data_IF_991708237898
#
_entry.id   IF_991708237898
#
_cell.length_a   1.000
_cell.length_b   1.000
_cell.length_c   1.000
_cell.angle_alpha   90.00
_cell.angle_beta   90.00
_cell.angle_gamma   90.00
#
_symmetry.space_group_name_H-M   'P 1'
#
loop_
_entity.id
_entity.type
_entity.pdbx_description
1 polymer ?
#
# COMPACT_ATOMS: atom_id res chain seq x y z
N UNK A 1 29.70 -21.08 -29.72
CA UNK A 1 29.66 -19.87 -30.49
C UNK A 1 28.64 -19.85 -31.40
N UNK A 2 27.19 -18.72 -30.50
CA UNK A 2 26.10 -18.68 -30.63
C UNK A 2 25.30 -18.29 -30.40
N UNK A 3 25.76 -16.86 -29.83
CA UNK A 3 25.21 -15.62 -29.42
C UNK A 3 25.13 -14.60 -30.78
N UNK A 4 25.34 -14.96 -31.85
CA UNK A 4 25.77 -13.49 -32.76
C UNK A 4 24.11 -13.37 -33.81
N UNK A 5 23.69 -14.67 -33.86
CA UNK A 5 22.22 -14.17 -34.63
C UNK A 5 20.89 -13.81 -34.27
N UNK A 6 20.77 -13.60 -33.05
CA UNK A 6 19.63 -12.58 -32.60
C UNK A 6 19.39 -11.14 -32.92
N UNK A 7 20.59 -10.59 -33.03
CA UNK A 7 20.48 -8.81 -33.56
C UNK A 7 19.44 -8.71 -34.86
N UNK A 8 18.67 -9.71 -35.25
CA UNK A 8 18.54 -9.31 -36.47
C UNK A 8 16.70 -9.14 -36.13
N UNK A 9 16.03 -9.60 -35.67
CA UNK A 9 14.65 -9.65 -35.25
C UNK A 9 14.09 -8.90 -34.02
N UNK A 10 15.02 -8.05 -33.56
CA UNK A 10 14.67 -7.42 -32.41
C UNK A 10 13.07 -6.51 -33.01
N UNK A 11 12.13 -6.65 -33.21
CA UNK A 11 11.04 -5.46 -32.97
C UNK A 11 11.12 -4.54 -32.35
N UNK A 12 11.85 -3.36 -33.29
CA UNK A 12 11.54 -1.57 -32.94
C UNK A 12 9.83 -1.40 -32.18
N UNK A 13 9.76 -1.69 -31.05
CA UNK A 13 8.22 -1.11 -30.27
C UNK A 13 8.46 0.17 -30.11
N UNK A 14 7.34 0.39 -30.57
CA UNK A 14 6.84 2.01 -30.00
C UNK A 14 6.14 2.14 -29.33
N UNK A 15 5.48 1.11 -28.54
CA UNK A 15 4.78 1.22 -27.14
C UNK A 15 5.40 0.31 -25.69
N UNK A 16 5.54 0.83 -24.74
CA UNK A 16 5.54 0.99 -23.99
C UNK A 16 4.94 0.36 -22.98
N UNK A 17 4.97 -1.06 -22.53
CA UNK A 17 4.16 -1.73 -21.18
C UNK A 17 4.73 -0.63 -20.04
N UNK A 18 3.48 -0.10 -19.49
CA UNK A 18 3.42 0.85 -18.08
C UNK A 18 3.23 0.34 -17.28
N UNK A 19 3.79 0.44 -16.15
CA UNK A 19 3.45 0.02 -14.68
C UNK A 19 3.40 1.11 -13.62
N UNK A 20 2.48 1.63 -13.29
CA UNK A 20 2.37 3.28 -12.61
C UNK A 20 1.97 2.44 -10.80
N UNK A 21 2.78 3.09 -10.20
CA UNK A 21 2.29 2.86 -8.59
C UNK A 21 2.36 4.08 -8.32
N UNK A 22 0.95 4.83 -8.11
CA UNK A 22 1.04 6.32 -7.65
C UNK A 22 0.59 6.62 -6.39
N UNK A 23 -0.05 7.86 -5.59
CA UNK A 23 -0.02 8.56 -4.26
C UNK A 23 -0.88 7.36 -3.69
N UNK A 24 -1.04 7.40 -2.46
CA UNK A 24 -1.79 6.21 -1.79
C UNK A 24 -2.54 6.49 -0.42
N UNK A 25 -3.36 6.51 0.03
CA UNK A 25 -4.40 6.58 0.63
C UNK A 25 -4.74 5.68 1.96
N UNK A 26 -3.84 4.41 2.26
CA UNK A 26 -4.60 3.17 3.01
C UNK A 26 -4.74 3.43 3.98
N UNK A 27 -6.40 2.69 4.82
CA UNK A 27 -7.03 3.11 6.03
C UNK A 27 -6.54 1.91 7.02
N UNK A 28 -6.73 2.38 7.98
CA UNK A 28 -7.18 1.16 8.90
C UNK A 28 -8.33 1.59 9.60
N UNK A 29 -9.06 0.74 9.65
CA UNK A 29 -10.71 0.02 10.43
C UNK A 29 -10.48 -0.60 11.82
N UNK A 30 -10.64 0.65 12.60
CA UNK A 30 -10.67 -0.24 14.08
C UNK A 30 -11.87 -0.13 14.71
N UNK A 31 -12.47 -1.52 14.83
CA UNK A 31 -13.76 -1.59 15.16
C UNK A 31 -14.03 -1.82 16.54
N UNK A 32 -15.27 -1.92 16.82
CA UNK A 32 -15.42 -1.90 18.58
C UNK A 32 -15.09 -2.98 18.74
N UNK A 33 -15.12 -4.03 18.56
CA UNK A 33 -14.55 -5.99 18.58
C UNK A 33 -13.06 -6.11 18.35
N UNK A 34 -12.59 -5.01 18.19
CA UNK A 34 -10.41 -4.84 17.89
C UNK A 34 -10.03 -5.65 19.12
N UNK A 35 -8.89 -6.16 19.07
CA UNK A 35 -7.89 -6.22 20.25
C UNK A 35 -7.37 -4.74 19.87
N UNK A 36 -7.30 -3.97 20.66
CA UNK A 36 -6.74 -2.64 21.10
C UNK A 36 -5.14 -2.73 21.27
N UNK A 37 -4.81 -3.46 22.10
CA UNK A 37 -3.44 -3.84 21.93
C UNK A 37 -2.33 -4.07 20.49
N UNK A 38 -3.46 -5.18 19.90
CA UNK A 38 -2.59 -5.33 18.47
C UNK A 38 -3.31 -4.72 17.36
N UNK A 39 -4.15 -3.30 17.62
CA UNK A 39 -4.44 -2.63 16.64
C UNK A 39 -3.41 -1.39 17.00
N UNK A 40 -3.20 -0.95 18.16
CA UNK A 40 -2.08 -0.32 18.56
C UNK A 40 -0.81 -0.43 17.62
N UNK A 41 -0.20 -1.26 18.43
CA UNK A 41 0.66 -1.93 17.77
C UNK A 41 1.36 -1.84 16.40
N UNK A 42 0.11 -2.72 15.60
CA UNK A 42 0.11 -2.73 14.21
C UNK A 42 -0.36 -1.25 13.38
N UNK A 43 -0.70 -0.16 14.05
CA UNK A 43 -0.65 1.38 13.71
C UNK A 43 0.64 1.80 13.91
N UNK A 44 1.22 1.89 15.15
CA UNK A 44 2.76 2.27 15.24
C UNK A 44 3.58 1.63 13.69
N UNK A 45 3.44 0.26 13.59
CA UNK A 45 4.49 -0.53 12.84
C UNK A 45 3.85 0.10 11.43
N UNK A 46 2.74 0.19 11.05
CA UNK A 46 1.92 0.85 10.00
C UNK A 46 1.98 1.97 9.59
N UNK A 47 2.14 2.92 10.35
CA UNK A 47 2.32 4.16 10.12
C UNK A 47 3.32 4.96 9.88
N UNK A 48 4.33 4.81 11.15
CA UNK A 48 5.96 5.00 11.19
C UNK A 48 6.87 4.22 11.11
N UNK A 49 6.55 2.97 10.34
CA UNK A 49 8.19 2.63 9.49
C UNK A 49 8.57 3.60 8.44
N UNK A 50 9.75 3.29 8.31
CA UNK A 50 10.24 4.35 7.46
C UNK A 50 9.72 5.96 7.54
N UNK A 51 9.20 6.73 8.46
CA UNK A 51 8.71 7.90 8.88
C UNK A 51 7.33 7.47 8.14
N UNK A 52 6.83 6.34 8.15
CA UNK A 52 5.72 7.00 7.34
C UNK A 52 5.89 7.49 5.37
N UNK A 53 7.12 7.30 4.95
CA UNK A 53 7.70 7.24 3.65
C UNK A 53 7.02 6.09 3.08
N UNK A 54 6.54 4.96 2.88
CA UNK A 54 5.65 4.06 2.24
C UNK A 54 4.60 4.39 1.60
N UNK A 55 4.44 3.88 0.75
CA UNK A 55 3.65 3.46 -0.32
C UNK A 55 2.31 2.67 0.33
N UNK A 56 2.72 1.50 1.41
CA UNK A 56 1.82 0.72 1.66
C UNK A 56 1.74 1.39 3.04
N UNK A 57 2.01 2.64 3.59
CA UNK A 57 1.54 2.84 5.22
C UNK A 57 0.40 2.90 5.45
N UNK A 58 -0.01 2.90 6.66
CA UNK A 58 -1.40 3.48 7.23
C UNK A 58 -1.07 5.04 7.20
N UNK A 59 -1.73 5.95 6.56
CA UNK A 59 -1.90 7.15 6.10
C UNK A 59 -3.50 7.96 6.50
N UNK A 60 -4.69 7.04 7.32
CA UNK A 60 -5.71 7.59 8.05
C UNK A 60 -6.01 5.96 9.10
N UNK A 61 -6.48 6.82 9.81
CA UNK A 61 -7.41 5.69 10.85
C UNK A 61 -8.28 5.99 11.01
N UNK A 62 -9.15 4.89 10.52
CA UNK A 62 -10.72 4.98 11.81
C UNK A 62 -10.91 4.48 12.77
N UNK A 63 -11.39 4.98 13.83
CA UNK A 63 -11.61 4.57 15.27
C UNK A 63 -13.16 4.37 15.54
N UNK A 64 -13.26 3.25 15.83
CA UNK A 64 -14.92 3.40 16.86
C UNK A 64 -15.21 4.62 17.85
N UNK A 65 -15.73 5.42 18.03
CA UNK A 65 -16.07 6.51 18.88
C UNK A 65 -15.66 5.59 20.24
N UNK A 66 -16.09 4.62 20.48
CA UNK A 66 -16.47 4.43 22.19
C UNK A 66 -14.77 3.71 22.72
N UNK A 67 -14.02 3.61 21.48
CA UNK A 67 -12.59 2.58 21.78
C UNK A 67 -11.43 4.44 21.57
N UNK A 68 -11.88 5.21 20.96
CA UNK A 68 -11.22 6.20 20.38
C UNK A 68 -9.95 7.16 21.55
N UNK A 69 -10.65 6.95 22.44
CA UNK A 69 -9.70 7.71 23.95
C UNK A 69 -8.53 6.91 24.26
N UNK A 70 -9.07 5.89 24.44
CA UNK A 70 -8.65 4.42 25.07
C UNK A 70 -7.24 4.49 23.91
N UNK A 71 -7.82 4.06 22.40
CA UNK A 71 -6.68 4.02 21.71
C UNK A 71 -6.06 4.83 21.77
N UNK A 72 -5.98 6.37 21.62
CA UNK A 72 -5.25 7.48 21.26
C UNK A 72 -4.26 7.55 22.36
N UNK A 73 -4.84 7.55 23.56
CA UNK A 73 -3.44 7.35 25.03
C UNK A 73 -2.63 5.80 24.90
N UNK A 74 -3.13 4.80 24.16
CA UNK A 74 -1.72 3.50 24.36
C UNK A 74 -1.14 4.42 22.81
N UNK A 75 -1.43 4.73 21.92
CA UNK A 75 -1.21 5.13 20.58
C UNK A 75 -0.21 6.22 20.96
N UNK A 76 -0.16 7.02 21.85
CA UNK A 76 1.00 7.89 22.39
C UNK A 76 1.85 7.74 22.91
N UNK A 77 1.35 6.71 23.81
CA UNK A 77 2.38 6.34 24.68
C UNK A 77 3.63 5.22 23.98
N UNK A 78 2.87 4.71 22.39
CA UNK A 78 3.85 3.46 22.24
C UNK A 78 4.60 4.18 21.18
N UNK A 79 4.08 5.55 20.56
CA UNK A 79 5.35 6.38 19.93
C UNK A 79 6.27 7.31 20.70
N UNK A 80 5.49 7.39 22.14
CA UNK A 80 6.78 7.88 22.89
C UNK A 80 8.01 7.27 23.14
N UNK A 81 7.82 5.56 22.82
CA UNK A 81 8.70 4.97 23.48
C UNK A 81 9.74 4.41 22.00
N UNK A 82 9.57 6.04 20.99
CA UNK A 82 10.21 5.62 19.70
C UNK A 82 11.78 6.22 20.18
N UNK A 83 12.50 5.28 19.96
CA UNK A 83 13.92 5.81 20.13
C UNK A 83 14.39 7.15 18.59
N UNK A 84 14.68 7.97 18.77
CA UNK A 84 14.84 8.85 17.40
C UNK A 84 15.88 8.97 17.32
N UNK A 85 16.40 9.41 16.59
CA UNK A 85 18.23 9.62 16.35
C UNK A 85 18.77 9.33 14.88
N UNK A 86 20.20 8.90 14.32
CA UNK A 86 20.93 8.93 13.11
C UNK A 86 20.40 7.47 12.67
N UNK A 87 20.17 6.64 11.38
CA UNK A 87 19.80 5.61 11.03
C UNK A 87 21.13 4.51 10.97
N UNK A 88 22.35 5.07 11.44
CA UNK A 88 22.85 3.73 11.82
C UNK A 88 23.43 3.85 13.45
N UNK A 89 22.59 4.30 14.05
CA UNK A 89 22.30 4.21 15.50
C UNK A 89 21.41 3.15 15.89
N UNK A 90 22.07 2.09 17.14
CA UNK A 90 21.13 0.98 17.35
C UNK A 90 19.94 1.47 17.73
N UNK A 91 19.18 0.91 17.56
CA UNK A 91 18.03 0.44 17.94
C UNK A 91 16.77 2.36 18.00
N UNK A 92 17.12 2.91 16.58
CA UNK A 92 16.77 4.10 16.38
C UNK A 92 15.25 3.74 15.33
N UNK A 93 14.21 4.11 15.28
CA UNK A 93 13.30 3.97 14.49
C UNK A 93 12.84 5.24 14.32
N UNK A 94 13.02 6.23 14.50
CA UNK A 94 12.60 7.82 13.76
C UNK A 94 13.82 8.53 13.59
N UNK A 95 13.69 8.40 12.45
CA UNK A 95 15.37 9.36 11.16
C UNK A 95 14.76 10.62 10.61
N UNK A 96 15.78 11.64 10.52
CA UNK A 96 15.46 12.88 9.52
C UNK A 96 15.05 12.01 8.61
N UNK A 97 14.29 12.91 8.07
CA UNK A 97 13.10 12.69 6.91
C UNK A 97 14.15 13.32 5.39
N UNK A 98 14.24 12.81 4.29
CA UNK A 98 15.22 12.61 3.32
C UNK A 98 15.09 14.46 2.10
N UNK A 99 13.41 14.34 2.39
CA UNK A 99 13.53 15.68 1.61
C UNK A 99 12.91 17.17 2.73
N UNK A 100 13.87 18.08 2.28
CA UNK A 100 14.28 18.83 2.97
C UNK A 100 13.08 19.53 3.41
N UNK A 101 12.18 20.01 2.31
CA UNK A 101 10.70 20.56 3.09
C UNK A 101 9.81 20.16 3.24
N UNK A 102 9.18 18.38 3.07
CA UNK A 102 9.03 17.69 3.93
C UNK A 102 8.36 18.05 5.28
N UNK A 103 9.00 18.49 6.33
CA UNK A 103 8.74 19.12 7.15
C UNK A 103 7.90 20.63 7.17
N UNK A 104 7.78 20.98 6.75
CA UNK A 104 6.90 22.64 6.17
C UNK A 104 5.87 21.98 5.87
N UNK A 105 5.53 20.91 4.91
CA UNK A 105 4.54 20.86 4.13
C UNK A 105 3.49 19.76 5.40
N UNK A 106 4.22 18.67 6.19
CA UNK A 106 3.65 18.66 7.17
C UNK A 106 3.59 19.09 8.14
N UNK A 107 3.87 20.33 8.34
CA UNK A 107 3.59 21.37 9.20
C UNK A 107 2.17 22.33 8.55
N UNK A 108 2.40 22.22 7.72
CA UNK A 108 1.06 23.19 7.05
C UNK A 108 -0.44 22.24 7.08
N UNK A 109 -0.31 20.77 7.09
CA UNK A 109 -1.39 20.11 7.22
C UNK A 109 -1.28 20.15 8.50
N UNK A 110 -0.65 20.05 9.13
CA UNK A 110 -1.30 19.67 10.81
C UNK A 110 -1.97 21.02 11.53
N UNK A 111 -1.52 22.38 10.85
CA UNK A 111 -2.42 23.71 11.05
C UNK A 111 -3.20 24.00 10.00
N UNK A 112 -3.77 23.13 9.08
CA UNK A 112 -4.86 23.42 8.55
C UNK A 112 -6.16 22.27 9.45
N UNK A 113 -5.60 21.20 9.62
CA UNK A 113 -6.05 20.43 10.59
C UNK A 113 -6.58 21.16 12.14
N UNK A 114 -5.66 21.64 12.71
CA UNK A 114 -5.74 22.67 13.68
C UNK A 114 -7.31 23.73 13.20
N UNK A 115 -7.27 24.44 11.99
CA UNK A 115 -8.04 25.29 11.56
C UNK A 115 -9.39 24.87 11.39
N UNK A 116 -9.43 23.59 11.74
CA UNK A 116 -10.82 22.81 11.21
C UNK A 116 -11.33 21.28 12.55
N UNK A 117 -10.47 21.87 13.59
CA UNK A 117 -10.80 21.71 14.85
C UNK A 117 -10.33 20.28 15.15
N UNK A 118 -9.07 19.78 15.01
CA UNK A 118 -8.31 19.09 15.07
C UNK A 118 -7.00 19.21 16.28
N UNK A 119 -6.76 18.47 16.90
CA UNK A 119 -5.14 18.71 17.58
C UNK A 119 -4.72 17.71 17.68
N UNK A 120 -3.20 18.22 17.67
CA UNK A 120 -2.19 17.56 17.93
C UNK A 120 -2.40 16.32 19.48
N UNK A 121 -2.55 15.09 19.41
CA UNK A 121 -2.71 14.48 20.74
C UNK A 121 -1.09 14.01 21.80
N UNK A 122 -0.57 13.86 20.89
CA UNK A 122 0.98 13.25 21.58
C UNK A 122 2.26 14.31 22.23
N UNK A 123 2.92 14.27 23.12
CA UNK A 123 3.72 14.69 23.36
C UNK A 123 4.59 14.80 22.35
N UNK A 124 5.38 16.41 22.10
CA UNK A 124 6.38 16.75 20.73
C UNK A 124 5.58 16.39 19.57
N UNK A 125 4.72 16.06 19.41
CA UNK A 125 3.91 15.56 18.13
C UNK A 125 3.80 17.24 17.06
N UNK A 126 4.54 16.86 15.42
CA UNK A 126 5.13 17.92 14.53
C UNK A 126 6.12 18.51 14.94
N UNK A 127 6.73 18.71 16.22
CA UNK A 127 8.14 19.50 16.38
C UNK A 127 8.81 18.97 14.82
N UNK A 128 9.92 20.02 14.71
CA UNK A 128 10.74 19.89 13.85
C UNK A 128 11.90 20.06 13.95
N UNK A 129 12.85 19.68 13.75
CA UNK A 129 14.51 19.83 13.76
C UNK A 129 14.88 19.48 12.69
N UNK A 130 15.86 20.58 12.26
CA UNK A 130 16.17 20.73 10.45
C UNK A 130 14.89 19.43 9.83
N UNK A 131 15.73 18.85 8.52
CA UNK A 131 15.10 17.56 8.51
C UNK A 131 14.19 16.85 9.31
N UNK A 132 14.17 16.52 10.72
CA UNK A 132 13.85 15.51 11.64
C UNK A 132 12.53 15.98 11.34
N UNK A 133 11.16 15.22 11.80
CA UNK A 133 9.76 15.78 12.09
C UNK A 133 9.22 14.31 13.50
N UNK A 134 8.97 15.26 14.41
CA UNK A 134 8.73 14.01 15.64
C UNK A 134 6.89 13.53 15.20
N UNK A 135 6.70 12.53 15.17
CA UNK A 135 5.86 11.82 15.15
C UNK A 135 4.25 12.48 15.69
N UNK A 136 3.20 12.98 14.63
CA UNK A 136 2.20 13.48 15.15
C UNK A 136 0.99 12.79 14.99
N UNK A 137 0.12 12.48 16.25
CA UNK A 137 -1.05 11.87 16.07
C UNK A 137 -2.12 13.05 16.18
N UNK A 138 -3.02 13.22 14.76
CA UNK A 138 -3.95 14.38 14.81
C UNK A 138 -5.64 13.58 14.51
N UNK A 139 -6.14 14.69 15.38
CA UNK A 139 -7.45 13.66 16.09
C UNK A 139 -8.21 14.98 16.86
N UNK A 140 -9.79 15.21 16.61
CA UNK A 140 -10.29 14.31 16.06
C UNK A 140 -9.99 14.82 14.30
N UNK A 141 -9.24 13.84 12.82
CA UNK A 141 -9.86 14.67 11.54
C UNK A 141 -11.38 14.10 10.97
N UNK A 142 -11.43 15.10 9.84
CA UNK A 142 -12.75 15.16 9.27
C UNK A 142 -12.66 15.94 7.99
N UNK A 143 -13.56 15.30 7.26
CA UNK A 143 -13.38 15.54 5.70
C UNK A 143 -13.33 16.84 5.14
N UNK A 144 -13.21 18.19 6.33
CA UNK A 144 -12.62 19.41 5.77
C UNK A 144 -11.14 19.35 5.98
N UNK A 145 -10.39 18.64 6.39
CA UNK A 145 -9.16 18.48 6.64
C UNK A 145 -8.02 17.90 5.12
N UNK A 146 -6.65 18.36 5.26
CA UNK A 146 -5.84 18.21 4.16
C UNK A 146 -5.46 16.74 4.33
N UNK A 147 -5.25 16.94 5.96
CA UNK A 147 -5.06 15.33 6.28
C UNK A 147 -5.88 14.02 5.79
N UNK A 148 -7.46 14.34 5.86
CA UNK A 148 -8.68 13.67 5.35
C UNK A 148 -8.64 13.12 3.50
N UNK A 149 -7.81 14.06 2.77
CA UNK A 149 -7.87 13.60 1.24
C UNK A 149 -6.21 13.68 0.94
N UNK A 150 -5.76 14.08 0.96
CA UNK A 150 -4.26 14.43 0.55
C UNK A 150 -3.29 13.59 1.22
N UNK A 151 -1.87 12.38 0.57
CA UNK A 151 -1.24 11.99 0.79
C UNK A 151 0.04 12.61 1.70
N UNK A 152 0.28 12.80 2.77
CA UNK A 152 1.30 13.57 3.93
C UNK A 152 2.33 12.73 3.47
N UNK A 153 2.72 11.27 3.11
CA UNK A 153 3.67 10.80 2.88
C UNK A 153 5.10 11.13 4.55
N UNK A 154 4.53 11.15 5.15
CA UNK A 154 5.51 11.70 6.64
C UNK A 154 5.13 11.05 7.85
N UNK A 155 5.75 11.16 8.75
CA UNK A 155 5.29 10.64 9.88
C UNK A 155 3.64 11.76 10.86
N UNK A 156 2.57 11.77 10.24
CA UNK A 156 1.32 12.62 10.64
C UNK A 156 0.23 10.85 10.79
N UNK A 157 -0.08 10.90 11.72
CA UNK A 157 -1.28 9.86 12.05
C UNK A 157 -2.25 10.60 12.47
N UNK A 158 -2.96 10.56 11.15
CA UNK A 158 -5.14 11.05 10.74
C UNK A 158 -5.73 10.43 11.61
N UNK A 159 -6.35 10.38 12.95
CA UNK A 159 -7.14 9.58 13.12
C UNK A 159 -8.79 10.48 13.26
N UNK A 160 -9.60 9.40 12.51
CA UNK A 160 -11.15 9.95 12.11
C UNK A 160 -11.93 8.67 13.15
N UNK A 161 -12.35 9.37 14.13
CA UNK A 161 -13.97 8.72 14.25
C UNK A 161 -14.74 8.45 13.98
N UNK A 162 -15.27 7.27 13.59
CA UNK A 162 -16.74 6.95 13.18
C UNK A 162 -17.70 5.80 14.30
N UNK A 163 -19.05 6.13 14.17
CA UNK A 163 -19.96 5.23 14.84
C UNK A 163 -20.61 4.58 13.83
N UNK A 164 -20.86 4.39 12.77
CA UNK A 164 -21.38 3.28 11.63
C UNK A 164 -20.12 2.55 10.66
N UNK A 165 -20.12 1.75 10.68
CA UNK A 165 -19.01 0.57 9.75
C UNK A 165 -19.75 1.21 8.18
N UNK A 166 -20.90 1.82 7.76
CA UNK A 166 -21.05 2.87 6.77
C UNK A 166 -19.88 3.86 6.17
N UNK A 167 -19.70 4.48 7.37
CA UNK A 167 -18.67 5.70 7.19
C UNK A 167 -17.22 5.59 6.83
N UNK A 168 -16.56 4.29 7.02
CA UNK A 168 -15.41 4.32 6.53
C UNK A 168 -15.84 3.06 4.92
N UNK A 169 -16.84 2.89 5.13
CA UNK A 169 -17.12 2.53 3.94
C UNK A 169 -17.03 3.39 2.64
N UNK A 170 -17.71 4.26 2.96
CA UNK A 170 -17.96 5.38 2.08
C UNK A 170 -16.86 6.06 1.50
N UNK A 171 -16.37 6.38 2.82
CA UNK A 171 -14.83 6.90 2.07
C UNK A 171 -14.06 5.97 1.67
N UNK A 172 -13.56 4.88 1.72
CA UNK A 172 -13.33 4.07 0.47
C UNK A 172 -13.79 3.70 -0.70
N UNK A 173 -15.07 4.20 -0.71
CA UNK A 173 -15.79 4.44 -2.16
C UNK A 173 -15.41 5.70 -2.20
N UNK A 174 -15.46 6.53 -2.04
CA UNK A 174 -15.62 7.86 -2.42
C UNK A 174 -13.67 8.66 -2.66
N UNK A 175 -12.75 7.63 -2.08
CA UNK A 175 -11.66 8.05 -2.09
C UNK A 175 -10.90 7.88 -3.43
N UNK A 176 -10.01 8.97 -4.50
CA UNK A 176 -9.60 8.10 -5.31
C UNK A 176 -8.21 7.25 -5.55
N UNK A 177 -7.51 7.00 -4.29
CA UNK A 177 -6.77 5.49 -3.60
C UNK A 177 -7.24 4.23 -3.73
N UNK A 178 -7.03 2.91 -4.00
CA UNK A 178 -7.46 1.82 -3.74
C UNK A 178 -6.81 0.91 -3.54
N UNK A 179 -5.36 0.80 -2.82
CA UNK A 179 -4.32 0.13 -2.71
C UNK A 179 -4.57 -0.73 -1.56
N UNK A 180 -4.78 -0.14 -0.37
CA UNK A 180 -4.73 -1.78 0.94
C UNK A 180 -5.75 -0.81 1.78
N UNK A 181 -6.82 -1.57 2.52
CA UNK A 181 -6.84 -1.45 4.07
C UNK A 181 -6.96 -2.37 5.04
N UNK A 182 -6.65 -2.28 6.09
CA UNK A 182 -6.19 -3.10 7.19
C UNK A 182 -7.93 -2.76 8.49
N UNK A 183 -8.39 -3.63 8.56
CA UNK A 183 -9.35 -3.97 9.74
C UNK A 183 -8.82 -4.74 10.54
N UNK A 184 -9.54 -4.15 11.63
CA UNK A 184 -9.20 -4.65 13.07
C UNK A 184 -10.20 -4.86 13.46
N UNK A 185 -11.03 -6.40 14.02
CA UNK A 185 -11.84 -6.46 14.60
C UNK A 185 -11.78 -8.38 15.26
N UNK A 186 -12.76 -8.71 16.23
CA UNK A 186 -12.36 -9.95 16.42
C UNK A 186 -13.96 -10.41 16.37
N UNK A 187 -14.46 -9.64 15.64
CA UNK A 187 -16.14 -10.14 14.95
C UNK A 187 -16.46 -11.12 13.49
N UNK A 188 -16.50 -11.83 13.34
CA UNK A 188 -16.47 -12.67 12.38
C UNK A 188 -17.71 -11.31 11.23
N UNK A 189 -18.73 -11.43 12.17
CA UNK A 189 -20.03 -10.72 10.86
C UNK A 189 -19.52 -9.36 10.99
N UNK A 190 -18.70 -8.42 11.31
CA UNK A 190 -18.45 -7.46 11.19
C UNK A 190 -17.18 -7.64 10.00
N UNK A 191 -16.16 -8.11 10.32
CA UNK A 191 -15.32 -8.25 9.33
C UNK A 191 -16.03 -8.86 8.02
N UNK A 192 -16.60 -9.76 7.43
CA UNK A 192 -17.30 -10.00 6.54
C UNK A 192 -18.35 -9.01 5.46
N UNK A 193 -18.89 -7.82 6.44
CA UNK A 193 -19.54 -6.73 6.42
C UNK A 193 -18.19 -5.73 5.66
N UNK A 194 -17.29 -5.38 5.99
CA UNK A 194 -16.25 -4.91 6.04
C UNK A 194 -15.47 -5.56 4.48
N UNK A 195 -15.47 -6.27 4.61
CA UNK A 195 -14.60 -7.35 3.18
C UNK A 195 -15.29 -7.12 1.93
N UNK A 196 -16.90 -7.70 1.54
CA UNK A 196 -17.80 -7.73 0.78
C UNK A 196 -17.48 -6.68 -0.05
N UNK A 197 -17.89 -5.26 0.44
CA UNK A 197 -17.61 -3.79 -0.50
C UNK A 197 -15.84 -3.88 -0.32
N UNK A 198 -15.40 -3.79 0.46
CA UNK A 198 -13.77 -3.07 0.54
C UNK A 198 -12.87 -3.83 -0.56
N UNK A 199 -13.32 -5.21 -0.99
CA UNK A 199 -12.53 -5.95 -1.76
C UNK A 199 -12.63 -5.40 -3.49
N UNK A 200 -13.56 -4.85 -3.53
CA UNK A 200 -13.28 -4.15 -5.09
C UNK A 200 -13.22 -2.66 -4.83
N UNK A 201 -13.04 -2.11 -3.59
CA UNK A 201 -12.25 -0.94 -3.68
C UNK A 201 -10.79 -0.60 -3.77
N UNK A 202 -10.31 -1.74 -2.83
CA UNK A 202 -8.63 -2.05 -2.41
C UNK A 202 -8.18 -3.15 -3.32
N UNK A 203 -6.80 -3.24 -3.53
CA UNK A 203 -5.83 -4.02 -3.77
C UNK A 203 -5.69 -5.57 -2.98
N UNK A 204 -6.16 -5.64 -1.45
CA UNK A 204 -5.59 -5.85 -0.37
C UNK A 204 -6.58 -5.92 0.52
N UNK A 205 -7.13 -6.15 1.30
CA UNK A 205 -7.82 -6.56 2.28
C UNK A 205 -6.78 -7.14 3.53
N UNK A 206 -6.65 -6.46 4.35
CA UNK A 206 -5.54 -7.29 5.36
C UNK A 206 -6.61 -7.12 6.80
N UNK A 207 -6.31 -8.46 7.54
CA UNK A 207 -6.83 -8.47 8.74
C UNK A 207 -6.40 -8.94 10.08
N UNK A 208 -6.64 -8.01 10.93
CA UNK A 208 -5.41 -7.79 12.19
C UNK A 208 -4.25 -7.59 12.30
N UNK A 209 -3.21 -6.89 11.26
CA UNK A 209 -2.52 -6.60 10.79
C UNK A 209 -2.47 -5.06 9.89
N UNK A 210 -1.91 -4.45 9.65
CA UNK A 210 -0.96 -3.03 8.92
C UNK A 210 -1.29 -3.68 7.63
N UNK A 211 -0.80 -2.65 6.93
CA UNK A 211 -0.55 -2.27 5.24
C UNK A 211 0.53 -2.81 5.24
N UNK A 212 0.64 -4.21 3.85
CA UNK A 212 1.84 -4.38 4.00
C UNK A 212 2.12 -4.73 2.56
N UNK A 213 3.40 -5.04 2.00
CA UNK A 213 4.59 -5.89 1.15
C UNK A 213 3.71 -7.46 1.19
N UNK A 214 3.19 -8.24 0.30
CA UNK A 214 3.14 -9.79 0.65
C UNK A 214 4.54 -10.27 0.43
N UNK A 215 4.87 -11.57 0.11
CA UNK A 215 5.58 -12.61 -0.50
C UNK A 215 5.67 -12.03 -2.43
N UNK A 216 6.81 -12.05 -2.59
CA UNK A 216 6.75 -11.59 -4.43
C UNK A 216 5.72 -12.66 -5.26
N UNK A 217 5.49 -13.69 -4.83
CA UNK A 217 4.29 -14.93 -5.40
C UNK A 217 3.01 -13.97 -5.31
N UNK A 218 2.65 -13.25 -4.20
CA UNK A 218 1.54 -12.82 -4.14
C UNK A 218 1.70 -11.42 -5.42
N UNK A 219 0.06 -10.96 -5.58
CA UNK A 219 -0.24 -10.04 -6.55
C UNK A 219 -0.56 -8.33 -5.37
N UNK A 220 0.80 -7.68 -5.92
CA UNK A 220 0.76 -6.41 -5.41
C UNK A 220 0.25 -5.12 -7.25
N UNK A 221 -0.71 -4.76 -6.55
CA UNK A 221 -1.46 -3.99 -7.34
C UNK A 221 -1.73 -3.09 -6.74
N UNK A 222 -2.69 -1.96 -7.54
CA UNK A 222 -4.01 -0.80 -6.55
C UNK A 222 -4.47 -0.96 -7.46
N UNK A 223 -5.69 0.01 -7.36
CA UNK A 223 -7.44 -0.03 -7.75
C UNK A 223 -7.05 1.29 -8.22
N UNK A 224 -8.14 2.02 -8.95
CA UNK A 224 -8.63 3.92 -9.11
C UNK A 224 -7.25 4.71 -9.56
N UNK A 225 -6.88 5.58 -9.29
CA UNK A 225 -5.86 5.96 -9.69
C UNK A 225 -4.27 5.47 -8.84
N UNK A 226 -4.44 4.54 -8.07
CA UNK A 226 -3.30 3.72 -7.06
C UNK A 226 -2.27 2.87 -7.80
N UNK A 227 -2.69 2.54 -9.02
CA UNK A 227 -1.91 1.55 -9.61
C UNK A 227 -2.78 1.41 -11.16
N UNK A 228 -1.85 1.12 -11.73
CA UNK A 228 -1.82 0.71 -13.60
C UNK A 228 -1.00 -0.65 -13.76
N UNK A 229 -1.40 -1.93 -13.60
CA UNK A 229 -1.07 -2.68 -13.72
C UNK A 229 -1.16 -3.87 -12.11
N UNK A 230 -0.62 -5.20 -12.61
CA UNK A 230 -0.18 -5.68 -11.20
C UNK A 230 1.30 -6.33 -11.16
N UNK A 231 2.13 -6.16 -10.23
CA UNK A 231 3.67 -6.30 -9.63
C UNK A 231 3.18 -7.71 -8.82
N UNK A 232 3.73 -8.84 -10.02
CA UNK A 232 3.28 -10.13 -9.04
C UNK A 232 5.01 -11.25 -10.27
N UNK A 233 5.81 -12.00 -9.97
CA UNK A 233 6.67 -12.51 -10.70
C UNK A 233 5.95 -13.49 -11.80
N UNK A 234 5.05 -13.68 -11.92
CA UNK A 234 4.11 -14.01 -13.05
C UNK A 234 3.62 -13.06 -14.01
N UNK A 235 2.64 -12.28 -13.40
CA UNK A 235 2.35 -11.37 -14.29
C UNK A 235 3.21 -9.89 -14.61
N UNK A 236 4.42 -9.57 -14.17
CA UNK A 236 5.27 -9.17 -14.28
C UNK A 236 6.33 -9.71 -15.45
N UNK A 237 6.32 -10.99 -15.70
CA UNK A 237 6.43 -11.59 -17.01
C UNK A 237 5.73 -11.56 -18.27
N UNK A 238 4.16 -11.85 -17.51
CA UNK A 238 3.68 -11.24 -18.91
C UNK A 238 3.25 -10.29 -19.48
N UNK A 239 3.34 -9.23 -18.80
CA UNK A 239 3.19 -7.58 -19.16
C UNK A 239 4.92 -7.13 -19.92
N UNK A 240 6.14 -7.62 -19.41
CA UNK A 240 7.10 -7.59 -20.23
C UNK A 240 7.28 -8.46 -21.28
N UNK A 241 6.33 -9.44 -21.68
CA UNK A 241 6.16 -10.38 -22.85
C UNK A 241 4.94 -10.12 -23.67
N UNK A 242 5.80 -10.06 -24.73
CA UNK A 242 4.35 -10.00 -26.07
C UNK A 242 4.30 -11.49 -26.21
N UNK A 243 2.75 -11.49 -26.14
CA UNK A 243 2.21 -12.82 -26.47
C UNK A 243 2.18 -12.77 -27.95
N UNK A 244 2.57 -14.31 -28.70
CA UNK A 244 2.37 -14.17 -30.17
C UNK A 244 2.02 -15.80 -30.35
N UNK A 245 1.22 -15.96 -31.19
CA UNK A 245 0.12 -17.01 -31.21
C UNK A 245 0.76 -17.22 -32.43
N UNK A 246 1.26 -18.87 -32.21
CA UNK A 246 1.50 -20.16 -33.71
C UNK A 246 0.12 -20.91 -34.02
N UNK A 247 -0.40 -20.68 -34.56
CA UNK A 247 -2.02 -21.64 -34.63
C UNK A 247 -2.08 -22.29 -36.38
N UNK A 248 -2.56 -23.32 -36.26
CA UNK A 248 -2.41 -24.19 -37.79
C UNK A 248 -4.11 -24.67 -37.35
N UNK A 249 -4.45 -24.93 -38.90
CA UNK A 249 -5.79 -25.64 -39.08
C UNK A 249 -5.24 -27.18 -38.41
N UNK A 250 -6.80 -27.56 -37.72
CA UNK A 250 -7.02 -29.30 -36.89
C UNK A 250 -6.61 -30.25 -38.00
N UNK A 251 -5.55 -30.36 -38.30
CA UNK A 251 -5.27 -31.59 -39.59
C UNK A 251 -4.53 -32.71 -39.16
N UNK A 252 -4.16 -34.07 -39.05
CA UNK A 252 -3.32 -34.97 -38.71
C UNK A 252 -1.39 -34.35 -39.05
N UNK A 253 -1.44 -34.09 -40.51
CA UNK A 253 -0.76 -33.28 -41.01
C UNK A 253 0.04 -32.33 -40.17
N UNK A 254 -0.86 -30.99 -39.52
CA UNK A 254 -0.47 -29.96 -38.86
C UNK A 254 -0.13 -30.55 -37.72
N UNK A 255 -0.79 -31.55 -37.18
CA UNK A 255 -0.27 -32.03 -35.33
C UNK A 255 0.93 -32.33 -35.56
N UNK A 256 1.54 -33.43 -36.90
CA UNK A 256 2.56 -34.12 -36.75
C UNK A 256 3.91 -32.92 -36.99
N UNK A 257 3.37 -32.01 -37.34
CA UNK A 257 4.77 -30.90 -38.06
C UNK A 257 4.49 -29.99 -36.86
N UNK A 258 3.62 -30.26 -35.92
CA UNK A 258 3.88 -29.20 -34.67
C UNK A 258 4.33 -29.91 -33.69
N UNK A 259 3.92 -31.40 -33.65
CA UNK A 259 5.05 -32.26 -32.83
C UNK A 259 6.51 -32.94 -32.89
N UNK A 260 6.60 -32.60 -34.26
CA UNK A 260 7.80 -32.75 -34.88
C UNK A 260 8.99 -31.43 -34.14
N UNK A 261 8.44 -30.29 -34.23
CA UNK A 261 9.09 -29.07 -34.10
C UNK A 261 9.35 -29.35 -32.51
N UNK A 262 8.44 -29.32 -31.74
CA UNK A 262 8.36 -29.61 -30.54
C UNK A 262 9.63 -30.55 -29.65
N UNK A 263 9.31 -31.59 -30.42
CA UNK A 263 10.06 -33.03 -29.84
C UNK A 263 11.31 -32.71 -30.49
N UNK A 264 11.93 -32.47 -31.66
CA UNK A 264 13.42 -32.41 -32.09
C UNK A 264 14.19 -30.87 -31.55
N UNK A 265 13.49 -29.89 -30.82
CA UNK A 265 14.03 -28.78 -30.66
C UNK A 265 13.93 -28.00 -31.33
N UNK A 266 13.97 -27.74 -32.33
CA UNK A 266 14.05 -26.51 -33.68
C UNK A 266 13.47 -25.43 -33.36
N UNK A 267 12.43 -25.04 -32.82
CA UNK A 267 12.56 -23.94 -31.84
C UNK A 267 12.83 -23.55 -30.91
N UNK A 268 13.40 -22.12 -30.49
CA UNK A 268 13.44 -21.91 -29.14
C UNK A 268 11.95 -21.21 -28.96
N UNK A 269 11.14 -21.04 -29.61
CA UNK A 269 9.90 -20.65 -29.02
C UNK A 269 8.59 -21.89 -29.17
N UNK A 270 8.55 -22.60 -29.68
CA UNK A 270 7.78 -23.77 -29.76
C UNK A 270 8.36 -24.91 -29.02
N UNK A 271 8.70 -24.66 -27.67
CA UNK A 271 9.38 -25.64 -27.10
C UNK A 271 8.55 -26.20 -25.77
N UNK A 272 8.91 -27.29 -25.21
CA UNK A 272 8.33 -27.68 -24.06
C UNK A 272 9.97 -27.54 -22.76
N UNK A 273 10.74 -27.06 -23.15
CA UNK A 273 11.77 -26.64 -22.03
C UNK A 273 11.36 -25.28 -21.52
N UNK A 274 11.02 -26.10 -20.54
CA UNK A 274 11.15 -24.39 -19.29
C UNK A 274 12.45 -24.59 -18.81
N UNK A 275 13.07 -22.89 -18.68
CA UNK A 275 13.88 -22.10 -18.05
C UNK A 275 13.00 -22.16 -16.80
N UNK A 276 13.81 -23.52 -15.37
CA UNK A 276 13.26 -22.79 -13.91
C UNK A 276 14.30 -22.37 -13.34
#
# INVERSE_FOLDING_TARGET
MLLTNLRNYILKLTVYAQFLVLTQKNAAIITKDADLNLAVSETVLGSLSFNGQRCTALKIIYVHRSLAQEFLKRLSAEVAKLKYGMPWEKGVSLTPLPEVNKPAYLTECIEDAKAYGAKVINENGGQVAESFFYPAIVYPVNSQMKLYREEQFGPVIPVVPFDDLEEPIEYLIGSSHGQQVSIFSNNAAVVSSLIDPLVNQVSRVNINCQCQRGPDTFPFTGRKDSAEGTLSVVDALRSFSIRSLVAAKFTDENKKLLNDIVSENESNFLSTKYIF
#
